data_IF_314821931116
#
_entry.id   IF_314821931116
#
_cell.length_a   1.000
_cell.length_b   1.000
_cell.length_c   1.000
_cell.angle_alpha   90.00
_cell.angle_beta   90.00
_cell.angle_gamma   90.00
#
_symmetry.space_group_name_H-M   'P 1'
#
loop_
_entity.id
_entity.type
_entity.pdbx_description
1 polymer ?
#
# COMPACT_ATOMS: atom_id res chain seq x y z
N UNK A 1 -31.90 -0.22 -37.51
CA UNK A 1 -32.71 0.40 -37.13
C UNK A 1 -32.68 0.42 -35.43
N UNK A 2 -32.07 0.15 -34.73
CA UNK A 2 -31.76 -0.14 -33.42
C UNK A 2 -31.25 1.11 -32.89
N UNK A 3 -30.16 1.98 -33.86
CA UNK A 3 -29.47 3.60 -32.94
C UNK A 3 -29.92 4.21 -33.22
N UNK A 4 -31.62 4.56 -33.94
CA UNK A 4 -32.57 5.41 -34.25
C UNK A 4 -33.43 5.73 -32.80
N UNK A 5 -33.58 4.37 -32.00
CA UNK A 5 -34.83 4.42 -30.40
C UNK A 5 -33.47 5.18 -29.85
N UNK A 6 -32.29 4.61 -30.02
CA UNK A 6 -31.33 5.25 -28.71
C UNK A 6 -31.58 6.66 -28.76
N UNK A 7 -31.55 7.43 -30.23
CA UNK A 7 -31.03 8.48 -30.54
C UNK A 7 -32.35 9.58 -29.99
N UNK A 8 -33.42 8.40 -30.47
CA UNK A 8 -34.75 9.40 -29.94
C UNK A 8 -34.66 9.35 -28.12
N UNK A 9 -34.58 8.54 -27.21
CA UNK A 9 -34.54 8.87 -26.16
C UNK A 9 -33.41 9.47 -25.67
N UNK A 10 -32.58 9.47 -26.11
CA UNK A 10 -31.78 10.58 -25.72
C UNK A 10 -32.06 12.03 -25.99
N UNK A 11 -32.74 12.34 -26.93
CA UNK A 11 -33.54 13.81 -27.53
C UNK A 11 -34.18 13.66 -26.30
N UNK A 12 -35.63 12.89 -25.84
CA UNK A 12 -36.65 13.43 -25.27
C UNK A 12 -35.77 13.81 -23.98
N UNK A 13 -34.59 12.78 -22.98
CA UNK A 13 -34.24 12.92 -21.75
C UNK A 13 -33.73 14.41 -22.06
N UNK A 14 -33.48 14.96 -22.99
CA UNK A 14 -32.49 16.31 -23.30
C UNK A 14 -33.87 17.46 -23.03
N UNK A 15 -34.73 16.91 -24.04
CA UNK A 15 -36.56 17.91 -23.88
C UNK A 15 -37.01 18.09 -22.44
N UNK A 16 -37.30 16.92 -21.57
CA UNK A 16 -37.65 16.67 -19.85
C UNK A 16 -36.76 17.32 -19.23
N UNK A 17 -35.41 17.66 -19.60
CA UNK A 17 -34.42 18.85 -18.72
C UNK A 17 -34.46 20.14 -18.75
N UNK A 18 -34.82 20.46 -20.02
CA UNK A 18 -35.00 21.82 -20.59
C UNK A 18 -36.83 22.45 -19.62
N UNK A 19 -37.59 21.65 -19.94
CA UNK A 19 -39.06 22.12 -19.44
C UNK A 19 -39.26 21.59 -18.01
N UNK A 20 -38.32 21.26 -17.15
CA UNK A 20 -38.22 20.98 -15.62
C UNK A 20 -38.11 22.77 -14.87
N UNK A 21 -38.90 23.57 -14.78
CA UNK A 21 -38.63 24.68 -14.10
C UNK A 21 -38.09 24.72 -12.72
N UNK A 22 -37.26 25.80 -12.59
CA UNK A 22 -36.24 25.97 -11.02
C UNK A 22 -36.34 25.40 -9.88
N UNK A 23 -37.77 25.78 -9.72
CA UNK A 23 -38.29 25.18 -8.56
C UNK A 23 -38.54 23.62 -7.54
N UNK A 24 -37.75 22.73 -8.30
CA UNK A 24 -37.51 21.14 -7.68
C UNK A 24 -36.18 20.66 -7.67
N UNK A 25 -35.36 21.56 -7.53
CA UNK A 25 -33.79 21.27 -7.37
C UNK A 25 -33.54 20.75 -6.04
N UNK A 26 -34.37 20.75 -5.18
CA UNK A 26 -34.41 19.83 -3.53
C UNK A 26 -34.17 18.22 -3.61
N UNK A 27 -34.61 17.89 -4.79
CA UNK A 27 -34.67 16.18 -4.79
C UNK A 27 -33.76 15.55 -5.55
N UNK A 28 -32.76 16.18 -6.06
CA UNK A 28 -32.07 15.73 -6.89
C UNK A 28 -30.61 15.26 -5.81
N UNK A 29 -30.44 14.29 -5.45
CA UNK A 29 -29.14 13.82 -4.56
C UNK A 29 -28.14 13.14 -6.12
N UNK A 30 -27.30 13.76 -5.93
CA UNK A 30 -26.15 13.13 -7.05
C UNK A 30 -25.89 11.83 -6.70
N UNK A 31 -26.26 11.10 -7.67
CA UNK A 31 -25.45 9.30 -7.81
C UNK A 31 -24.28 9.90 -8.16
N UNK A 32 -23.16 10.24 -7.11
CA UNK A 32 -21.82 9.99 -7.73
C UNK A 32 -21.93 8.73 -8.26
N UNK A 33 -21.89 8.34 -9.68
CA UNK A 33 -21.53 7.29 -10.24
C UNK A 33 -20.21 6.29 -9.79
N UNK A 34 -20.23 5.43 -9.53
CA UNK A 34 -19.05 4.13 -9.52
C UNK A 34 -17.98 4.39 -8.90
N UNK A 35 -17.95 4.97 -7.55
CA UNK A 35 -17.43 3.92 -6.16
C UNK A 35 -18.44 3.52 -5.97
N UNK A 36 -17.42 2.30 -6.08
CA UNK A 36 -17.89 0.64 -5.51
C UNK A 36 -18.05 0.31 -3.80
N UNK A 37 -19.26 1.17 -3.59
CA UNK A 37 -19.85 1.12 -1.43
C UNK A 37 -19.38 0.03 -1.20
N UNK A 38 -19.08 -0.10 0.32
CA UNK A 38 -18.97 -1.20 1.21
C UNK A 38 -19.79 -2.12 1.15
N UNK A 39 -20.93 -1.32 0.82
CA UNK A 39 -22.17 -2.93 0.48
C UNK A 39 -22.37 -3.58 -0.76
N UNK A 40 -21.84 -2.94 -1.76
CA UNK A 40 -21.88 -4.13 -2.96
C UNK A 40 -20.10 -4.80 -2.95
N UNK A 41 -19.33 -4.03 -2.49
CA UNK A 41 -18.06 -4.80 -2.01
C UNK A 41 -18.42 -6.24 -1.42
N UNK A 42 -19.00 -5.92 0.23
CA UNK A 42 -19.41 -7.46 0.46
C UNK A 42 -20.43 -8.08 0.17
N UNK A 43 -21.48 -7.35 -1.08
CA UNK A 43 -22.29 -8.27 -1.65
C UNK A 43 -21.36 -9.03 -2.59
N UNK A 44 -19.93 -8.89 -3.47
CA UNK A 44 -19.83 -9.37 -4.04
C UNK A 44 -18.84 -10.61 -3.66
N UNK A 45 -18.37 -10.61 -2.37
CA UNK A 45 -17.39 -11.33 -1.89
C UNK A 45 -18.46 -12.58 -1.10
N UNK A 46 -19.84 -11.99 -0.51
CA UNK A 46 -20.74 -13.13 -0.47
C UNK A 46 -21.15 -13.73 -1.75
N UNK A 47 -21.42 -13.08 -2.57
CA UNK A 47 -21.94 -14.18 -4.04
C UNK A 47 -20.79 -14.87 -4.85
N UNK A 48 -20.00 -14.92 -4.05
CA UNK A 48 -18.84 -16.57 -4.51
C UNK A 48 -18.67 -16.40 -6.02
N UNK A 49 -17.50 -16.21 -6.15
CA UNK A 49 -17.27 -16.59 -7.79
C UNK A 49 -17.56 -17.69 -7.87
N UNK A 50 -18.00 -18.67 -8.81
CA UNK A 50 -18.33 -19.95 -9.15
C UNK A 50 -16.55 -20.42 -9.47
N UNK A 51 -16.34 -20.93 -8.61
CA UNK A 51 -14.72 -21.61 -8.99
C UNK A 51 -14.97 -22.77 -9.95
N UNK A 52 -14.12 -23.09 -10.84
CA UNK A 52 -14.85 -24.32 -11.66
C UNK A 52 -14.87 -25.76 -10.90
N UNK A 53 -15.58 -26.56 -10.88
CA UNK A 53 -15.03 -27.36 -10.50
C UNK A 53 -14.48 -28.26 -10.42
N UNK A 54 -13.42 -28.30 -9.82
CA UNK A 54 -12.11 -28.99 -9.65
C UNK A 54 -12.13 -30.82 -9.51
N UNK A 55 -12.44 -31.36 -10.25
CA UNK A 55 -12.53 -33.03 -9.44
C UNK A 55 -11.75 -33.07 -8.92
N UNK A 56 -12.33 -34.00 -7.04
CA UNK A 56 -11.28 -34.10 -6.62
C UNK A 56 -10.52 -35.22 -6.62
N UNK A 57 -9.03 -35.41 -6.80
CA UNK A 57 -8.64 -36.88 -7.02
C UNK A 57 -9.14 -37.90 -6.06
N UNK A 58 -9.99 -39.21 -6.45
CA UNK A 58 -10.22 -39.90 -5.41
C UNK A 58 -8.65 -40.95 -5.64
N UNK A 59 -8.00 -40.36 -4.77
CA UNK A 59 -6.62 -41.61 -4.43
C UNK A 59 -7.20 -41.65 -2.80
N UNK A 60 -7.93 -42.57 -2.53
CA UNK A 60 -7.52 -43.09 -0.36
C UNK A 60 -6.31 -43.39 -0.13
N UNK A 61 -5.87 -42.56 0.28
CA UNK A 61 -4.27 -42.74 0.93
C UNK A 61 -4.47 -44.05 2.12
N UNK A 62 -3.38 -44.72 1.85
CA UNK A 62 -3.25 -45.38 2.82
C UNK A 62 -3.32 -45.39 4.14
N UNK A 63 -3.42 -46.02 4.81
CA UNK A 63 -3.91 -45.32 6.65
C UNK A 63 -1.98 -45.45 7.02
N UNK A 64 -0.90 -46.11 6.21
CA UNK A 64 0.56 -45.37 6.85
C UNK A 64 0.55 -44.04 6.20
N UNK A 65 0.08 -43.41 4.79
CA UNK A 65 0.21 -42.01 4.12
C UNK A 65 -0.33 -40.89 5.41
N UNK A 66 -1.98 -41.94 5.45
CA UNK A 66 -2.43 -40.68 7.01
C UNK A 66 -1.59 -40.50 8.01
N UNK A 67 -1.12 -41.60 8.30
CA UNK A 67 -0.45 -41.44 9.94
C UNK A 67 0.90 -40.99 9.71
N UNK A 68 1.19 -40.34 8.58
CA UNK A 68 2.87 -40.02 8.20
C UNK A 68 2.59 -38.44 7.94
N UNK A 69 1.32 -38.21 7.11
CA UNK A 69 0.79 -37.14 6.98
C UNK A 69 0.21 -36.16 8.40
N UNK A 70 -0.58 -37.43 9.33
CA UNK A 70 -0.91 -36.50 10.89
C UNK A 70 0.40 -36.35 11.21
N UNK A 71 1.50 -37.47 11.25
CA UNK A 71 2.68 -37.15 11.83
C UNK A 71 3.88 -35.43 11.39
N UNK A 72 3.98 -35.85 10.05
CA UNK A 72 4.39 -34.47 9.57
C UNK A 72 3.73 -33.34 9.73
N UNK A 73 2.20 -33.29 9.95
CA UNK A 73 1.30 -31.86 10.67
C UNK A 73 1.30 -31.96 11.95
N UNK A 74 1.81 -32.64 12.88
CA UNK A 74 1.98 -32.66 14.44
C UNK A 74 3.23 -31.88 14.41
N UNK A 75 4.60 -32.67 13.77
CA UNK A 75 5.85 -31.83 13.66
C UNK A 75 5.70 -30.82 12.90
N UNK A 76 4.84 -30.90 12.04
CA UNK A 76 4.82 -29.03 11.13
C UNK A 76 3.51 -28.28 12.33
N UNK A 77 3.08 -28.56 13.52
CA UNK A 77 2.86 -27.85 14.47
C UNK A 77 3.77 -27.86 15.42
N UNK A 78 5.23 -27.70 14.52
CA UNK A 78 6.37 -26.47 15.57
C UNK A 78 5.43 -25.20 15.80
N UNK A 79 6.28 -24.89 16.67
CA UNK A 79 5.76 -23.67 17.33
C UNK A 79 4.95 -22.69 16.70
N UNK A 80 3.80 -22.47 17.16
CA UNK A 80 3.07 -21.47 16.91
C UNK A 80 3.44 -20.20 16.85
N UNK A 81 3.88 -20.15 15.34
CA UNK A 81 4.20 -18.84 14.48
C UNK A 81 3.92 -17.56 15.48
N UNK A 82 2.75 -17.41 16.66
CA UNK A 82 3.20 -16.69 17.84
C UNK A 82 3.92 -17.71 19.20
N UNK A 83 4.71 -16.98 18.54
CA UNK A 83 5.64 -17.59 20.23
C UNK A 83 5.86 -16.30 21.51
N UNK A 84 4.66 -16.65 22.61
CA UNK A 84 4.30 -15.79 23.19
C UNK A 84 5.38 -14.86 23.67
N UNK A 85 5.57 -13.36 23.07
CA UNK A 85 6.01 -12.21 23.62
C UNK A 85 5.65 -12.25 24.71
N UNK A 86 6.97 -11.74 25.84
CA UNK A 86 6.69 -10.75 26.91
C UNK A 86 6.03 -10.00 26.62
N UNK A 87 5.35 -9.27 28.06
CA UNK A 87 5.06 -8.13 27.92
C UNK A 87 5.47 -6.88 27.09
N UNK A 88 6.30 -6.83 27.71
CA UNK A 88 7.78 -5.74 27.56
C UNK A 88 7.25 -5.75 25.70
N UNK A 89 7.89 -6.80 24.52
CA UNK A 89 7.78 -7.20 23.50
C UNK A 89 6.36 -7.10 22.84
N UNK A 90 5.57 -7.21 23.55
CA UNK A 90 4.18 -6.99 23.03
C UNK A 90 3.74 -5.42 23.03
N UNK A 91 4.09 -4.75 23.99
CA UNK A 91 3.97 -3.23 24.34
C UNK A 91 5.01 -2.94 22.89
N UNK A 92 5.94 -3.45 22.86
CA UNK A 92 6.86 -2.85 21.70
C UNK A 92 6.59 -3.32 20.32
N UNK A 93 6.22 -4.30 19.72
CA UNK A 93 4.90 -4.65 18.63
C UNK A 93 3.80 -3.79 18.42
N UNK A 94 2.94 -4.14 19.20
CA UNK A 94 2.00 -3.20 19.31
C UNK A 94 2.18 -1.39 19.26
N UNK A 95 2.94 -0.83 19.42
CA UNK A 95 3.45 0.51 18.90
C UNK A 95 4.05 0.58 17.58
N UNK A 96 4.76 -0.33 17.21
CA UNK A 96 4.98 -0.35 15.89
C UNK A 96 4.23 -1.00 14.76
N UNK A 97 3.04 -1.64 15.52
CA UNK A 97 2.04 -2.02 14.50
C UNK A 97 0.87 -0.74 14.20
N UNK A 98 1.09 -0.29 14.97
CA UNK A 98 0.00 1.39 15.06
C UNK A 98 1.17 2.54 14.25
N UNK A 99 1.88 2.02 14.00
CA UNK A 99 2.87 3.35 12.72
C UNK A 99 1.81 3.50 11.45
N UNK A 100 2.97 3.72 10.74
CA UNK A 100 2.39 4.57 9.22
C UNK A 100 3.03 2.87 8.66
N UNK A 101 2.01 2.09 7.74
CA UNK A 101 2.55 0.85 6.45
C UNK A 101 3.76 1.32 6.66
N UNK A 102 4.81 2.24 5.59
CA UNK A 102 5.84 2.75 5.20
C UNK A 102 6.81 2.50 6.86
N UNK A 103 6.49 2.91 8.09
CA UNK A 103 7.18 3.29 8.75
C UNK A 103 7.88 1.11 9.69
N UNK A 104 6.13 0.59 9.46
CA UNK A 104 6.22 -0.41 9.88
C UNK A 104 7.06 -1.56 8.96
N UNK A 105 7.02 -0.77 7.44
CA UNK A 105 7.64 -1.78 6.54
C UNK A 105 9.09 -1.18 6.84
N UNK A 106 9.77 -0.24 6.84
CA UNK A 106 11.14 0.40 7.35
C UNK A 106 11.41 -0.15 8.97
N UNK A 107 11.01 -0.56 9.73
CA UNK A 107 11.21 -1.31 10.81
C UNK A 107 11.79 -2.54 10.25
N UNK A 108 10.82 -3.16 10.04
CA UNK A 108 10.67 -4.95 9.41
C UNK A 108 12.33 -4.81 8.22
N UNK A 109 12.62 -3.77 7.19
CA UNK A 109 13.60 -3.95 6.55
C UNK A 109 14.78 -3.71 7.33
N UNK A 110 14.84 -2.69 8.32
CA UNK A 110 15.66 -2.83 9.26
C UNK A 110 16.53 -4.18 9.87
N UNK A 111 15.45 -4.55 10.49
CA UNK A 111 15.55 -5.72 11.42
C UNK A 111 16.39 -6.75 10.78
N UNK A 112 15.73 -6.88 9.18
CA UNK A 112 16.00 -8.30 8.66
C UNK A 112 16.73 -7.90 7.13
N UNK A 113 17.73 -6.91 7.23
CA UNK A 113 18.03 -6.28 5.89
C UNK A 113 19.25 -7.61 5.15
N UNK A 114 19.71 -8.06 5.79
CA UNK A 114 20.70 -8.83 5.47
C UNK A 114 20.12 -10.47 5.05
N UNK A 115 18.84 -10.20 5.51
CA UNK A 115 17.71 -11.64 4.56
C UNK A 115 17.44 -11.55 3.36
N UNK A 116 16.46 -10.13 3.78
CA UNK A 116 15.62 -9.41 2.83
C UNK A 116 15.47 -8.39 1.88
N UNK A 117 16.82 -7.78 1.85
CA UNK A 117 17.15 -6.80 1.37
C UNK A 117 17.21 -6.57 -0.15
N UNK A 118 17.07 -7.74 -1.07
CA UNK A 118 16.56 -8.39 -2.46
C UNK A 118 15.68 -8.41 -2.80
N UNK A 119 14.66 -8.39 -1.44
CA UNK A 119 13.11 -8.00 -1.87
C UNK A 119 12.70 -6.39 -1.52
N UNK A 120 13.99 -5.99 -1.01
CA UNK A 120 12.42 -4.50 -0.98
C UNK A 120 12.00 -3.98 -1.98
N UNK A 121 12.62 -4.21 -3.34
CA UNK A 121 11.99 -3.70 -4.44
C UNK A 121 10.38 -4.37 -4.55
N UNK A 122 10.05 -5.26 -4.08
CA UNK A 122 8.71 -5.84 -3.78
C UNK A 122 8.06 -5.14 -3.46
N UNK A 123 9.00 -4.87 -1.72
CA UNK A 123 7.85 -4.76 -0.77
C UNK A 123 7.41 -3.08 -0.96
N UNK A 124 8.12 -2.43 -1.49
CA UNK A 124 8.12 -1.01 -1.96
C UNK A 124 6.96 -0.80 -2.78
N UNK A 125 7.12 -1.59 -4.23
CA UNK A 125 6.51 -0.89 -5.50
C UNK A 125 5.65 -1.84 -5.17
N UNK A 126 5.25 -3.05 -4.81
CA UNK A 126 3.83 -4.28 -4.51
C UNK A 126 3.30 -3.89 -3.61
N UNK A 127 3.93 -4.21 -2.63
CA UNK A 127 2.62 -4.91 -1.19
C UNK A 127 2.69 -4.15 -0.43
N UNK A 128 3.29 -2.45 -0.18
CA UNK A 128 2.65 -1.37 0.43
C UNK A 128 2.07 -0.47 -1.20
N UNK A 129 2.32 -0.58 -1.67
CA UNK A 129 0.80 0.19 -2.88
C UNK A 129 -0.32 -0.58 -2.64
N UNK A 130 -0.12 -2.11 -3.12
CA UNK A 130 -1.36 -2.58 -2.34
C UNK A 130 -2.14 -2.62 -1.05
N UNK A 131 -1.64 -2.52 -0.24
CA UNK A 131 -2.28 -2.60 1.28
C UNK A 131 -1.98 -0.96 1.61
N UNK A 132 -1.88 0.47 0.95
CA UNK A 132 -2.58 1.28 0.94
C UNK A 132 -3.82 1.75 -0.19
N UNK A 133 -3.68 0.72 -1.41
CA UNK A 133 -4.74 0.32 -1.98
C UNK A 133 -6.09 -0.21 -1.04
N UNK A 134 -5.60 -1.12 -0.53
CA UNK A 134 -6.85 -1.28 0.35
C UNK A 134 -7.29 -0.67 1.37
N UNK A 135 -6.27 0.07 2.01
CA UNK A 135 -7.13 0.33 2.92
C UNK A 135 -7.89 2.51 2.17
N UNK A 136 -7.19 2.58 1.37
CA UNK A 136 -7.56 3.70 0.87
C UNK A 136 -9.21 2.99 0.28
N UNK A 137 -9.45 2.11 -0.14
CA UNK A 137 -10.94 1.74 -0.69
C UNK A 137 -11.69 1.44 0.82
N UNK A 138 -11.31 0.94 1.77
CA UNK A 138 -11.96 0.50 2.79
C UNK A 138 -12.19 2.46 3.28
N UNK A 139 -11.74 3.38 3.44
CA UNK A 139 -12.04 4.92 3.70
C UNK A 139 -12.94 5.61 2.45
N UNK A 140 -13.08 5.02 1.57
CA UNK A 140 -13.39 5.77 0.34
C UNK A 140 -13.07 6.61 -0.70
N UNK A 141 -11.38 6.47 -0.44
CA UNK A 141 -10.63 7.84 -1.01
C UNK A 141 -10.41 7.07 -2.13
N UNK A 142 -10.14 8.02 -3.79
CA UNK A 142 -10.02 7.39 -4.34
C UNK A 142 -8.35 7.95 -5.02
N UNK A 143 -7.55 9.07 -4.56
CA UNK A 143 -6.80 9.88 -4.97
C UNK A 143 -5.79 9.87 -4.03
N UNK A 144 -4.48 9.32 -4.01
CA UNK A 144 -3.69 8.91 -3.68
C UNK A 144 -2.93 10.38 -2.85
N UNK A 145 -2.82 11.82 -3.24
CA UNK A 145 -2.54 12.70 -2.86
C UNK A 145 -3.84 12.84 -1.62
N UNK A 146 -4.89 12.43 -1.46
CA UNK A 146 -6.15 12.71 -0.66
C UNK A 146 -5.84 11.97 0.46
N UNK A 147 -4.85 10.44 0.27
CA UNK A 147 -5.21 9.35 1.34
C UNK A 147 -4.00 10.01 2.92
N UNK A 148 -4.36 10.08 3.60
CA UNK A 148 -3.41 10.03 4.81
C UNK A 148 -3.24 7.98 5.11
N UNK A 149 -1.76 8.04 5.16
CA UNK A 149 -1.96 6.76 5.37
C UNK A 149 -1.85 6.00 6.42
N UNK A 150 -3.00 5.51 6.41
CA UNK A 150 -2.89 3.91 7.98
C UNK A 150 -2.00 3.19 8.06
N UNK A 151 -2.56 2.32 9.45
CA UNK A 151 -1.75 1.43 10.18
C UNK A 151 -2.20 -0.14 10.41
N UNK A 152 -2.99 -0.32 10.24
CA UNK A 152 -3.53 -1.37 10.32
C UNK A 152 -5.14 -1.77 9.70
N UNK A 153 -5.22 -3.35 8.52
CA UNK A 153 -6.87 -3.57 8.16
C UNK A 153 -7.47 -4.62 8.90
N UNK A 154 -8.64 -3.88 9.02
CA UNK A 154 -9.77 -4.90 9.38
C UNK A 154 -9.78 -6.69 8.53
N UNK A 155 -10.10 -7.84 8.97
CA UNK A 155 -10.10 -8.94 8.18
C UNK A 155 -9.90 -9.12 6.81
N UNK A 156 -11.66 -8.18 6.88
CA UNK A 156 -11.82 -7.93 5.15
C UNK A 156 -11.60 -7.59 4.46
N UNK A 157 -10.61 -6.43 4.72
CA UNK A 157 -9.96 -5.90 4.33
C UNK A 157 -8.86 -6.13 3.73
N UNK A 158 -7.94 -6.88 5.53
CA UNK A 158 -6.93 -7.79 4.94
C UNK A 158 -6.81 -9.22 3.54
N UNK A 159 -8.20 -9.77 3.84
CA UNK A 159 -8.51 -10.47 2.69
C UNK A 159 -8.60 -9.90 1.52
N UNK A 160 -9.58 -8.80 0.97
CA UNK A 160 -9.37 -8.13 -0.11
C UNK A 160 -7.74 -7.23 -0.38
N UNK A 161 -7.02 -7.61 0.41
CA UNK A 161 -5.86 -6.88 -0.34
C UNK A 161 -5.10 -8.33 -0.62
N UNK A 162 -4.90 -9.35 0.18
CA UNK A 162 -3.98 -10.15 -0.55
C UNK A 162 -4.99 -10.92 -2.10
N UNK A 163 -5.93 -10.83 -2.23
CA UNK A 163 -6.89 -10.97 -3.18
C UNK A 163 -6.01 -10.32 -4.25
N UNK A 164 -5.67 -8.56 -4.14
CA UNK A 164 -5.43 -7.93 -5.30
C UNK A 164 -4.13 -8.00 -5.41
N UNK A 165 -3.51 -8.69 -4.14
CA UNK A 165 -1.80 -9.24 -4.39
C UNK A 165 -1.62 -9.84 -5.38
N UNK A 166 -2.37 -11.01 -5.33
CA UNK A 166 -2.28 -12.13 -6.13
C UNK A 166 -2.77 -12.03 -7.39
N UNK A 167 -4.05 -11.19 -7.80
CA UNK A 167 -4.57 -10.49 -9.19
C UNK A 167 -3.72 -9.88 -9.79
N UNK A 168 -2.76 -8.63 -8.92
CA UNK A 168 -1.82 -7.99 -9.64
C UNK A 168 -1.01 -9.57 -10.24
N UNK A 169 -0.23 -10.10 -9.36
CA UNK A 169 0.65 -11.08 -10.02
C UNK A 169 0.43 -12.18 -10.86
N UNK A 170 -0.99 -12.26 -11.22
CA UNK A 170 -1.71 -12.62 -12.27
C UNK A 170 -1.74 -12.09 -13.73
N UNK A 171 -1.44 -10.73 -13.68
CA UNK A 171 -1.43 -9.96 -15.10
C UNK A 171 -0.03 -10.07 -15.65
N UNK A 172 -0.68 -10.39 -17.40
CA UNK A 172 0.36 -10.74 -17.80
C UNK A 172 1.48 -9.13 -18.08
N UNK A 173 1.33 -7.59 -17.80
CA UNK A 173 2.07 -7.15 -18.14
C UNK A 173 2.89 -7.05 -16.53
N UNK A 174 2.34 -7.56 -15.35
CA UNK A 174 3.57 -7.81 -14.62
C UNK A 174 4.14 -8.99 -13.70
N UNK A 175 4.92 -9.65 -15.23
CA UNK A 175 5.36 -11.04 -14.78
C UNK A 175 6.53 -10.46 -14.26
N UNK A 176 7.20 -9.29 -14.66
CA UNK A 176 8.97 -8.76 -14.00
C UNK A 176 8.85 -9.04 -12.63
N UNK A 177 7.98 -8.95 -11.69
CA UNK A 177 7.34 -9.34 -10.29
C UNK A 177 7.39 -11.11 -9.63
N UNK A 178 7.13 -11.60 -11.25
CA UNK A 178 7.53 -13.40 -10.69
C UNK A 178 8.61 -13.36 -10.84
N UNK A 179 9.74 -12.99 -11.44
CA UNK A 179 10.85 -13.40 -11.97
C UNK A 179 11.47 -14.11 -10.05
N UNK A 180 11.92 -15.04 -10.87
CA UNK A 180 12.72 -16.01 -9.22
C UNK A 180 13.52 -14.74 -8.07
N UNK A 181 13.76 -13.88 -8.83
CA UNK A 181 14.25 -12.69 -7.45
C UNK A 181 13.73 -12.31 -6.47
N UNK A 182 12.02 -12.72 -6.63
CA UNK A 182 11.44 -12.54 -5.88
C UNK A 182 10.08 -13.09 -5.61
N UNK A 183 11.13 -14.47 -5.49
CA UNK A 183 10.43 -16.09 -5.26
C UNK A 183 9.56 -15.98 -3.98
N UNK A 184 10.52 -15.81 -2.62
CA UNK A 184 10.01 -15.47 -1.47
C UNK A 184 8.90 -14.49 -1.39
N UNK A 185 8.37 -13.57 -1.80
CA UNK A 185 7.78 -12.35 -1.45
C UNK A 185 6.49 -12.69 -2.62
N UNK A 186 6.31 -14.25 -2.91
CA UNK A 186 5.15 -14.32 -3.42
C UNK A 186 4.24 -14.67 -2.92
N UNK A 187 2.54 -14.46 -3.12
CA UNK A 187 1.57 -14.59 -1.93
C UNK A 187 1.18 -15.96 -2.40
N UNK A 188 0.75 -16.55 -1.41
CA UNK A 188 -0.44 -18.01 -1.40
C UNK A 188 -1.50 -17.85 -2.68
N UNK A 189 -2.09 -18.05 -3.41
CA UNK A 189 -3.60 -18.10 -3.42
C UNK A 189 -4.14 -18.97 -2.92
N UNK A 190 -5.77 -18.71 -2.16
CA UNK A 190 -6.27 -19.16 -1.37
C UNK A 190 -7.71 -18.69 -1.39
N UNK A 191 -8.20 -19.88 -0.62
CA UNK A 191 -10.29 -19.53 -0.35
C UNK A 191 -10.51 -18.45 0.66
N UNK A 192 -11.53 -17.39 0.41
CA UNK A 192 -11.74 -16.60 1.44
C UNK A 192 -11.85 -17.02 3.14
N UNK A 193 -12.44 -18.16 3.21
CA UNK A 193 -12.46 -19.10 4.32
C UNK A 193 -11.06 -20.07 4.85
N UNK A 194 -10.16 -19.67 4.05
CA UNK A 194 -8.54 -20.64 4.39
C UNK A 194 -8.13 -19.32 4.70
N UNK A 195 -8.09 -18.20 3.88
CA UNK A 195 -7.63 -17.10 4.31
C UNK A 195 -7.94 -16.27 5.74
N UNK A 196 -9.40 -16.16 5.89
CA UNK A 196 -9.44 -15.98 6.97
C UNK A 196 -9.26 -16.38 8.56
N UNK A 197 -9.05 -18.04 8.05
CA UNK A 197 -8.26 -18.62 9.40
C UNK A 197 -6.97 -18.78 9.12
N UNK A 198 -5.71 -18.53 8.23
CA UNK A 198 -4.94 -18.29 8.32
C UNK A 198 -4.40 -16.46 9.06
N UNK A 199 -5.02 -15.75 8.66
CA UNK A 199 -5.36 -14.27 9.28
C UNK A 199 -5.35 -14.25 10.73
N UNK A 200 -6.32 -15.15 11.42
CA UNK A 200 -7.15 -15.43 12.67
C UNK A 200 -5.71 -16.12 13.67
N UNK A 201 -5.01 -17.04 12.79
CA UNK A 201 -4.35 -18.24 13.89
C UNK A 201 -2.82 -17.97 13.53
N UNK A 202 -2.59 -17.24 12.49
CA UNK A 202 -0.80 -17.39 12.34
C UNK A 202 -0.76 -15.51 12.11
N UNK A 203 -1.92 -14.73 11.28
CA UNK A 203 -0.69 -13.48 11.36
C UNK A 203 -1.17 -12.62 12.22
N UNK A 204 -2.19 -12.34 12.68
CA UNK A 204 -2.63 -11.58 13.45
C UNK A 204 -1.82 -11.91 15.01
N UNK A 205 -1.09 -11.53 15.30
CA UNK A 205 0.17 -11.76 16.79
C UNK A 205 -0.45 -11.10 17.80
N UNK A 206 -1.12 -10.01 17.80
CA UNK A 206 -1.10 -9.31 19.20
C UNK A 206 -2.95 -9.72 19.40
N UNK A 207 -3.45 -10.71 18.42
CA UNK A 207 -5.27 -10.83 18.69
C UNK A 207 -5.84 -9.80 18.32
N UNK A 208 -5.65 -8.58 17.83
CA UNK A 208 -6.60 -7.23 17.69
C UNK A 208 -7.65 -7.44 16.74
N UNK A 209 -7.62 -8.44 15.72
CA UNK A 209 -8.84 -8.56 14.57
C UNK A 209 -8.04 -7.43 13.24
N UNK A 210 -7.14 -7.41 13.40
CA UNK A 210 -6.64 -6.50 12.38
C UNK A 210 -5.38 -7.46 11.85
N UNK A 211 -4.92 -6.39 10.61
CA UNK A 211 -3.95 -6.89 9.98
C UNK A 211 -2.90 -5.88 9.91
N UNK A 212 -2.13 -5.67 10.24
CA UNK A 212 -0.66 -4.67 10.52
C UNK A 212 0.08 -4.91 9.09
N UNK A 213 0.97 -3.67 8.48
CA UNK A 213 2.01 -3.80 7.39
C UNK A 213 3.10 -4.94 8.03
N UNK A 214 3.86 -5.03 9.65
CA UNK A 214 4.59 -5.86 10.15
C UNK A 214 4.32 -7.24 9.81
N UNK A 215 2.43 -7.41 10.47
CA UNK A 215 2.40 -8.81 10.24
C UNK A 215 2.39 -9.28 9.49
N UNK A 216 1.76 -8.70 7.96
CA UNK A 216 2.04 -9.26 7.06
C UNK A 216 3.29 -9.82 6.64
N UNK A 217 4.42 -8.89 6.52
CA UNK A 217 5.77 -9.01 6.11
C UNK A 217 6.69 -10.43 7.30
N UNK A 218 6.19 -10.28 8.43
CA UNK A 218 6.85 -11.24 9.23
C UNK A 218 6.17 -12.59 9.26
N UNK A 219 5.01 -12.79 8.36
CA UNK A 219 4.29 -13.92 8.00
C UNK A 219 4.67 -14.15 6.59
N UNK A 220 4.47 -13.74 5.87
CA UNK A 220 5.75 -13.43 4.30
C UNK A 220 6.61 -14.41 4.02
N UNK A 221 7.43 -13.42 5.27
CA UNK A 221 9.06 -14.05 5.19
C UNK A 221 9.26 -14.93 6.37
N UNK A 222 7.96 -15.72 6.83
CA UNK A 222 7.82 -16.71 8.16
C UNK A 222 9.49 -17.22 8.41
N UNK A 223 10.29 -17.31 6.82
CA UNK A 223 11.50 -18.61 6.88
C UNK A 223 12.51 -18.39 7.74
N UNK A 224 12.37 -17.35 7.93
CA UNK A 224 13.54 -16.29 8.74
C UNK A 224 13.16 -14.92 9.57
N UNK A 225 11.67 -14.97 9.61
CA UNK A 225 11.31 -13.70 10.24
C UNK A 225 10.09 -14.50 11.20
N UNK A 226 10.15 -14.02 12.67
CA UNK A 226 8.81 -14.23 13.61
C UNK A 226 8.98 -12.84 14.38
N UNK A 227 7.17 -13.00 15.35
CA UNK A 227 7.57 -11.76 15.94
C UNK A 227 8.69 -11.67 17.09
N UNK A 228 8.84 -12.48 17.68
CA UNK A 228 10.37 -12.99 18.64
C UNK A 228 11.31 -12.48 18.41
N UNK A 229 12.15 -13.08 17.37
CA UNK A 229 13.21 -12.40 16.52
C UNK A 229 13.09 -10.62 16.49
N UNK A 230 12.27 -10.79 15.79
CA UNK A 230 11.77 -8.90 15.10
C UNK A 230 11.89 -8.27 16.49
N UNK A 231 10.98 -8.39 17.41
CA UNK A 231 11.24 -7.87 18.88
C UNK A 231 12.74 -7.28 19.06
N UNK A 232 13.07 -8.60 19.36
CA UNK A 232 14.68 -9.06 19.84
C UNK A 232 15.45 -7.76 18.79
N UNK A 233 15.26 -8.12 17.46
CA UNK A 233 16.58 -6.71 16.92
C UNK A 233 15.80 -5.74 16.68
N UNK A 234 14.77 -5.16 17.29
CA UNK A 234 14.47 -3.94 16.62
C UNK A 234 13.90 -3.23 18.31
N UNK A 235 14.22 -3.83 19.15
CA UNK A 235 13.60 -2.78 20.67
C UNK A 235 14.88 -1.97 20.76
N UNK A 236 15.98 -2.13 20.33
CA UNK A 236 17.73 -1.46 20.69
C UNK A 236 18.03 -0.39 19.36
N UNK A 237 17.41 -0.67 19.03
CA UNK A 237 17.11 0.29 17.36
C UNK A 237 16.59 1.35 17.71
N UNK A 238 17.31 2.73 17.72
CA UNK A 238 16.63 3.87 18.28
C UNK A 238 16.58 4.61 16.09
N UNK A 239 15.98 5.48 16.08
CA UNK A 239 16.34 6.05 14.38
C UNK A 239 16.78 7.11 14.74
N UNK A 240 17.93 6.89 13.98
CA UNK A 240 18.71 8.13 14.09
C UNK A 240 18.72 9.31 13.69
N UNK A 241 18.96 10.90 14.43
CA UNK A 241 18.31 12.03 13.92
C UNK A 241 17.93 12.06 12.40
N UNK A 242 19.36 12.39 11.57
CA UNK A 242 19.46 12.67 10.13
C UNK A 242 18.76 11.75 9.48
N UNK A 243 18.52 10.30 9.92
CA UNK A 243 17.46 9.88 9.39
C UNK A 243 16.13 10.39 9.48
N UNK A 244 15.49 10.53 10.64
CA UNK A 244 14.63 11.00 11.18
C UNK A 244 14.26 12.93 10.38
N UNK A 245 15.22 13.54 10.23
CA UNK A 245 14.71 14.43 9.64
C UNK A 245 14.80 14.46 8.59
N UNK A 246 15.60 13.36 7.59
CA UNK A 246 15.37 13.13 6.13
C UNK A 246 13.98 12.41 5.49
N UNK A 247 13.24 11.65 6.91
CA UNK A 247 11.60 11.30 6.76
C UNK A 247 10.98 12.12 6.64
N UNK A 248 11.03 13.48 7.83
CA UNK A 248 10.35 14.29 7.93
C UNK A 248 10.18 15.81 6.81
N UNK A 249 11.54 15.89 5.97
CA UNK A 249 11.40 16.18 4.90
C UNK A 249 10.58 15.78 3.99
N UNK A 250 10.35 14.35 3.55
CA UNK A 250 9.78 13.56 2.45
C UNK A 250 8.22 13.61 3.10
N UNK A 251 7.93 13.81 4.15
CA UNK A 251 7.19 14.24 4.84
C UNK A 251 6.15 15.80 4.40
N UNK A 252 7.16 16.50 4.38
CA UNK A 252 7.19 17.90 4.03
C UNK A 252 6.62 17.90 2.54
N UNK A 253 7.40 17.29 1.87
CA UNK A 253 7.25 17.31 0.17
C UNK A 253 5.97 16.75 -0.12
N UNK A 254 5.52 15.62 0.71
CA UNK A 254 4.03 15.19 0.43
C UNK A 254 2.83 15.99 0.65
N UNK A 255 3.23 16.75 1.60
CA UNK A 255 2.31 18.02 2.24
C UNK A 255 2.31 18.18 1.51
N UNK A 256 3.17 19.37 0.47
CA UNK A 256 3.41 20.25 -0.70
C UNK A 256 3.00 19.96 -1.75
N UNK A 257 2.73 18.52 -2.11
CA UNK A 257 2.35 17.14 -3.33
C UNK A 257 0.81 17.64 -2.81
N UNK A 258 0.13 17.55 -1.56
CA UNK A 258 -1.40 17.48 -1.48
C UNK A 258 -1.58 18.78 -2.25
N UNK A 259 -1.42 19.78 -1.67
CA UNK A 259 -1.64 21.20 -1.83
C UNK A 259 -1.77 21.54 -3.66
N UNK A 260 -0.67 21.26 -4.15
CA UNK A 260 -0.35 21.04 -5.47
C UNK A 260 -1.66 20.10 -6.72
N UNK A 261 -1.55 18.75 -5.61
CA UNK A 261 -2.94 17.69 -6.80
C UNK A 261 -4.64 18.51 -6.04
N UNK A 262 -4.54 19.22 -5.07
CA UNK A 262 -5.71 19.48 -4.98
C UNK A 262 -5.90 20.73 -5.46
N UNK A 263 -5.16 21.89 -5.75
CA UNK A 263 -5.04 22.82 -6.88
C UNK A 263 -5.58 22.67 -8.14
N UNK A 264 -5.10 21.42 -8.82
CA UNK A 264 -4.51 20.82 -9.82
C UNK A 264 -6.15 20.28 -10.24
N UNK A 265 -6.66 19.56 -9.20
CA UNK A 265 -7.79 18.62 -9.11
C UNK A 265 -9.03 20.08 -9.56
N UNK A 266 -9.00 21.24 -8.73
CA UNK A 266 -9.73 22.39 -8.40
C UNK A 266 -9.73 22.88 -9.74
N UNK A 267 -8.74 23.05 -10.63
CA UNK A 267 -8.80 23.88 -11.70
C UNK A 267 -9.24 22.46 -12.96
N UNK A 268 -8.98 21.43 -12.92
CA UNK A 268 -9.71 20.78 -13.44
C UNK A 268 -11.17 20.55 -13.69
N UNK A 269 -11.66 20.67 -12.42
CA UNK A 269 -13.48 20.61 -12.12
C UNK A 269 -14.07 21.89 -12.79
N UNK A 270 -13.05 23.27 -12.42
CA UNK A 270 -13.27 24.68 -13.33
C UNK A 270 -13.28 24.75 -15.10
N UNK A 271 -12.52 24.00 -15.51
CA UNK A 271 -12.16 23.88 -16.53
C UNK A 271 -13.29 23.64 -17.53
N UNK A 272 -14.27 22.70 -16.93
CA UNK A 272 -15.55 21.78 -17.43
C UNK A 272 -16.57 22.99 -17.57
N UNK A 273 -16.66 24.04 -16.71
CA UNK A 273 -17.42 25.21 -16.89
C UNK A 273 -17.35 25.81 -18.10
N UNK A 274 -18.37 26.21 -19.08
CA UNK A 274 -18.25 26.55 -20.24
C UNK A 274 -17.82 28.66 -19.99
N UNK A 275 -17.76 29.46 -20.64
CA UNK A 275 -17.20 30.33 -21.00
C UNK A 275 -15.96 31.00 -20.64
N UNK A 276 -15.94 32.49 -19.97
CA UNK A 276 -14.73 32.65 -19.38
C UNK A 276 -13.94 32.07 -18.43
N UNK A 277 -14.79 31.88 -17.51
CA UNK A 277 -13.92 30.99 -16.40
C UNK A 277 -13.52 29.77 -16.47
N UNK A 278 -14.10 28.38 -17.40
CA UNK A 278 -13.72 27.63 -17.62
C UNK A 278 -12.39 27.86 -18.61
N UNK A 279 -12.54 29.43 -19.28
CA UNK A 279 -10.54 29.28 -20.03
C UNK A 279 -10.07 29.78 -19.01
N UNK A 280 -10.31 30.95 -18.06
CA UNK A 280 -9.20 30.91 -17.02
C UNK A 280 -8.64 29.83 -16.41
N UNK A 281 -9.71 28.89 -16.02
CA UNK A 281 -9.03 27.66 -15.29
C UNK A 281 -8.21 27.15 -16.26
N UNK A 282 -8.32 27.20 -17.41
CA UNK A 282 -7.70 26.12 -18.64
C UNK A 282 -6.42 26.99 -18.59
N UNK A 283 -6.01 28.47 -18.69
CA UNK A 283 -4.83 29.14 -18.71
C UNK A 283 -4.18 29.12 -17.33
N UNK A 284 -5.02 28.95 -16.53
CA UNK A 284 -4.24 28.68 -14.84
C UNK A 284 -3.66 27.53 -14.79
N UNK A 285 -4.25 26.26 -15.30
CA UNK A 285 -4.15 24.78 -15.41
C UNK A 285 -2.64 24.64 -16.34
N UNK A 286 -3.06 25.15 -17.28
CA UNK A 286 -1.78 25.38 -18.10
C UNK A 286 -0.13 26.13 -17.52
N UNK A 287 -0.29 27.01 -16.44
CA UNK A 287 0.83 28.01 -15.86
C UNK A 287 0.77 27.18 -14.68
N UNK A 288 0.11 26.16 -14.18
CA UNK A 288 0.51 25.27 -12.83
C UNK A 288 1.87 25.20 -12.68
N UNK A 289 2.83 24.36 -13.40
CA UNK A 289 3.92 24.10 -13.01
C UNK A 289 4.79 25.45 -13.07
N UNK A 290 4.41 26.72 -13.50
CA UNK A 290 5.39 27.97 -12.85
C UNK A 290 4.70 28.53 -12.08
N UNK A 291 3.79 28.01 -11.20
CA UNK A 291 3.06 28.70 -9.83
C UNK A 291 3.44 28.44 -8.65
N UNK A 292 3.46 29.67 -7.22
CA UNK A 292 4.26 29.29 -6.22
C UNK A 292 4.04 28.15 -5.22
N UNK A 293 3.13 27.38 -5.67
CA UNK A 293 3.03 26.10 -5.34
C UNK A 293 4.08 25.03 -5.81
N UNK A 294 4.19 25.00 -7.62
CA UNK A 294 5.15 24.65 -7.66
C UNK A 294 6.81 24.43 -7.50
N UNK A 295 6.57 25.98 -6.96
CA UNK A 295 8.05 26.16 -6.83
C UNK A 295 8.30 25.49 -5.59
N UNK A 296 7.09 26.23 -4.35
CA UNK A 296 7.56 25.42 -2.63
C UNK A 296 7.50 23.83 -2.77
N UNK A 297 6.48 23.58 -3.98
CA UNK A 297 6.57 21.41 -3.94
C UNK A 297 8.54 21.48 -4.16
N UNK A 298 8.75 22.06 -6.04
CA UNK A 298 10.53 21.97 -5.66
C UNK A 298 11.59 22.18 -4.50
N UNK A 299 11.50 23.33 -3.93
CA UNK A 299 12.02 23.80 -2.92
C UNK A 299 12.31 22.70 -1.52
N UNK A 300 10.93 21.89 -1.67
CA UNK A 300 10.96 20.75 -0.60
C UNK A 300 11.87 19.68 -1.44
N UNK A 301 11.54 19.21 -2.53
CA UNK A 301 12.39 18.32 -3.04
C UNK A 301 13.82 18.24 -2.97
N UNK A 302 14.68 19.89 -3.40
CA UNK A 302 15.49 19.91 -2.78
C UNK A 302 16.21 19.54 -1.66
N UNK A 303 14.99 19.87 -0.32
CA UNK A 303 15.63 19.91 0.66
C UNK A 303 16.00 18.02 1.27
N UNK A 304 14.71 18.20 0.83
CA UNK A 304 14.82 16.42 1.36
C UNK A 304 15.62 15.64 0.56
N UNK A 305 16.39 15.99 -1.08
CA UNK A 305 17.10 15.42 -1.02
C UNK A 305 18.53 15.54 -0.82
N UNK A 306 18.63 16.39 -0.01
CA UNK A 306 20.21 17.09 0.65
C UNK A 306 20.30 16.55 2.33
N UNK A 307 19.07 16.05 2.43
CA UNK A 307 18.32 15.39 3.75
C UNK A 307 18.52 14.15 3.73
N UNK A 308 18.64 13.38 2.57
CA UNK A 308 18.46 12.23 2.17
C UNK A 308 19.88 11.58 2.14
N UNK A 309 20.82 13.04 1.17
CA UNK A 309 21.95 12.85 0.82
C UNK A 309 22.94 12.85 2.02
N UNK A 310 22.52 13.16 3.21
CA UNK A 310 23.38 13.84 4.69
C UNK A 310 23.18 12.11 5.21
N UNK A 311 21.94 11.83 5.01
CA UNK A 311 21.78 10.23 5.97
C UNK A 311 22.15 9.19 5.64
N UNK A 312 22.50 9.13 4.10
CA UNK A 312 23.15 8.50 3.35
C UNK A 312 24.57 8.06 3.28
N UNK A 313 25.28 9.43 3.09
CA UNK A 313 26.74 9.28 3.43
C UNK A 313 26.92 8.82 4.89
N UNK A 314 25.95 9.07 5.93
CA UNK A 314 26.47 9.12 7.31
C UNK A 314 26.04 7.63 7.35
N UNK A 315 25.26 6.87 7.06
CA UNK A 315 25.01 5.54 7.30
C UNK A 315 24.65 4.51 6.23
N UNK A 316 25.00 5.37 5.17
CA UNK A 316 24.41 3.96 3.50
C UNK A 316 25.60 3.16 3.26
N UNK A 317 26.62 3.04 3.92
CA UNK A 317 27.99 2.37 3.26
C UNK A 317 28.96 1.55 4.06
N UNK A 318 29.25 2.38 5.38
CA UNK A 318 29.96 1.83 6.11
C UNK A 318 29.75 1.50 7.16
N UNK A 319 29.35 -0.19 7.43
CA UNK A 319 29.37 -0.71 8.51
C UNK A 319 30.26 0.02 9.97
N UNK A 320 29.07 1.29 10.47
CA UNK A 320 29.74 1.87 11.40
C UNK A 320 29.85 0.91 12.47
N UNK A 321 31.46 0.25 12.83
CA UNK A 321 31.91 0.12 14.16
C UNK A 321 31.61 1.21 14.76
N UNK A 322 30.31 1.37 15.68
CA UNK A 322 30.42 1.90 16.80
C UNK A 322 31.62 1.76 17.90
N UNK A 323 31.72 3.01 18.50
CA UNK A 323 32.99 3.15 19.98
C UNK A 323 33.15 1.65 20.69
N UNK A 324 31.99 1.39 21.16
CA UNK A 324 31.80 -0.07 21.61
C UNK A 324 31.56 -1.45 21.22
N UNK A 325 32.35 -1.56 20.01
CA UNK A 325 31.64 -3.31 19.60
C UNK A 325 30.09 -3.94 19.44
N UNK A 326 29.30 -3.09 20.05
CA UNK A 326 28.37 -3.70 19.91
C UNK A 326 27.69 -3.01 18.45
N UNK A 327 27.33 -4.43 17.85
CA UNK A 327 26.19 -4.19 16.92
C UNK A 327 25.12 -3.48 16.97
N UNK A 328 24.96 -1.87 16.68
CA UNK A 328 23.90 -1.34 16.83
C UNK A 328 23.38 -2.39 15.35
N UNK A 329 21.82 -2.36 15.55
CA UNK A 329 21.08 -2.78 14.22
C UNK A 329 21.27 -1.73 12.74
N UNK A 330 21.03 -2.56 11.93
CA UNK A 330 21.47 -1.85 10.25
C UNK A 330 20.29 -0.81 9.98
N UNK A 331 20.89 0.35 9.52
CA UNK A 331 19.85 1.35 9.16
C UNK A 331 19.47 1.55 7.55
N UNK A 332 20.00 0.11 6.92
CA UNK A 332 19.99 -0.15 5.73
C UNK A 332 18.98 0.19 5.29
N UNK A 333 18.05 -0.64 5.71
CA UNK A 333 16.41 -0.26 5.21
C UNK A 333 15.53 0.97 5.20
N UNK A 334 16.15 1.86 6.38
CA UNK A 334 15.63 3.47 6.38
C UNK A 334 16.14 3.79 5.20
N UNK A 335 17.14 4.02 4.67
CA UNK A 335 18.63 4.26 3.76
C UNK A 335 17.65 4.32 2.55
N UNK A 336 17.60 2.83 1.95
CA UNK A 336 17.16 2.35 1.12
C UNK A 336 15.70 2.89 0.72
N UNK A 337 14.42 2.59 1.58
CA UNK A 337 13.46 3.60 1.66
C UNK A 337 13.78 5.10 1.44
N UNK A 338 14.06 5.56 2.01
CA UNK A 338 13.86 6.95 1.63
C UNK A 338 14.85 7.55 0.63
N UNK A 339 15.70 6.92 -0.34
CA UNK A 339 16.60 6.77 -1.45
C UNK A 339 15.26 6.48 -2.60
N UNK A 340 14.68 5.37 -2.29
CA UNK A 340 13.75 5.12 -2.86
C UNK A 340 12.47 5.91 -3.30
N UNK A 341 11.96 6.38 -2.09
CA UNK A 341 11.30 7.17 -1.96
C UNK A 341 11.27 8.85 -3.04
N UNK A 342 12.52 8.97 -2.41
CA UNK A 342 13.03 9.75 -3.42
C UNK A 342 12.94 9.58 -4.55
N UNK A 343 13.45 8.96 -5.41
CA UNK A 343 13.57 8.40 -6.66
C UNK A 343 11.92 9.05 -7.21
N UNK A 344 11.19 7.90 -6.71
CA UNK A 344 10.11 8.26 -7.22
C UNK A 344 9.19 9.75 -7.08
N UNK A 345 8.96 10.24 -6.01
CA UNK A 345 9.15 11.50 -6.43
C UNK A 345 9.55 12.23 -7.13
N UNK A 346 11.40 12.24 -7.60
CA UNK A 346 11.53 12.98 -8.01
C UNK A 346 11.64 12.49 -9.79
N UNK A 347 10.74 11.77 -10.18
CA UNK A 347 10.48 10.72 -11.35
C UNK A 347 9.32 11.51 -11.52
N UNK A 348 8.61 11.48 -10.90
CA UNK A 348 7.06 11.89 -11.06
C UNK A 348 6.60 13.62 -11.04
N UNK A 349 7.36 14.62 -10.08
CA UNK A 349 7.17 15.33 -10.02
C UNK A 349 8.69 16.34 -9.76
N UNK A 350 9.67 16.14 -10.41
CA UNK A 350 10.99 16.22 -10.60
C UNK A 350 11.13 17.35 -12.05
N UNK A 351 11.95 18.68 -11.72
CA UNK A 351 11.99 19.17 -13.29
C UNK A 351 12.79 18.11 -14.13
N UNK A 352 11.61 18.35 -15.75
CA UNK A 352 12.05 17.79 -16.79
C UNK A 352 13.22 18.27 -17.50
N UNK A 353 14.00 17.72 -17.59
CA UNK A 353 16.03 17.92 -17.96
C UNK A 353 15.63 18.99 -19.67
N UNK A 354 15.83 20.54 -19.24
CA UNK A 354 15.01 20.89 -21.00
C UNK A 354 16.25 20.37 -22.16
N UNK A 355 15.58 19.64 -22.67
CA UNK A 355 16.44 18.83 -24.00
C UNK A 355 15.94 17.42 -24.44
N UNK A 356 15.31 17.06 -23.47
CA UNK A 356 14.43 15.41 -23.61
C UNK A 356 12.86 15.79 -24.25
N UNK A 357 12.52 16.19 -24.98
CA UNK A 357 11.04 16.48 -25.52
C UNK A 357 10.43 15.77 -26.50
#
# INVERSE_FOLDING_TARGET
MADTKAAAERKKIFEDLQKGGANDLNKVTPKVSDGLNRSKMLGNIKKGAKLNNVQAPSTELSRAQKMQFRKERAEAKGESFVEKLDDEGLKFFNHIAEQKFSDQAIAFLNAYWGEVGSQAEFIYTVAWDKFKYADMHARGISYVHKYKEGTKLEFDIGLYFYEQLCKFLGESKNQEWKDEKYEISQPKLVTAIVRKKELRDKVDVNFDGHVSMIEYLLYQYRHFANPADFVTRSMNHDEHPEIRKARLALEEVNKRIQAYEAEKSRLEAEQKKKGVKGLRATNMLAQLNSSPLWEKLQAALITAEAAVRIATKKYGGKVFKGEGGRAMGSSEGSIWWLNRDLAEKKKKYGRVPKGKK
#
